data_IF_548882967867
#
_entry.id   IF_548882967867
#
_cell.length_a   1.000
_cell.length_b   1.000
_cell.length_c   1.000
_cell.angle_alpha   90.00
_cell.angle_beta   90.00
_cell.angle_gamma   90.00
#
_symmetry.space_group_name_H-M   'P 1'
#
loop_
_entity.id
_entity.type
_entity.pdbx_description
1 polymer ?
#
# COMPACT_ATOMS: atom_id res chain seq x y z
N UNK A 1 -9.26 -0.96 -15.03
CA UNK A 1 -8.87 -2.47 -15.01
C UNK A 1 -8.52 -2.63 -13.48
N UNK A 2 -9.58 -3.66 -13.52
CA UNK A 2 -9.82 -4.24 -11.91
C UNK A 2 -8.54 -5.24 -11.73
N UNK A 3 -7.85 -5.15 -10.64
CA UNK A 3 -6.75 -6.13 -9.97
C UNK A 3 -7.67 -6.63 -8.91
N UNK A 4 -6.65 -7.45 -8.19
CA UNK A 4 -7.24 -8.45 -7.42
C UNK A 4 -5.81 -8.27 -6.32
N UNK A 5 -6.32 -7.61 -5.30
CA UNK A 5 -5.67 -7.14 -4.02
C UNK A 5 -5.27 -8.56 -3.31
N UNK A 6 -3.89 -8.53 -3.02
CA UNK A 6 -3.55 -9.25 -2.74
C UNK A 6 -2.76 -8.70 -1.34
N UNK A 7 -2.41 -8.72 -0.26
CA UNK A 7 -1.68 -8.92 0.85
C UNK A 7 -0.50 -9.53 1.05
N UNK A 8 0.61 -9.36 0.81
CA UNK A 8 1.70 -10.19 1.76
C UNK A 8 1.48 -10.51 3.09
N UNK A 9 1.99 -11.16 3.84
CA UNK A 9 2.07 -11.43 5.21
C UNK A 9 2.32 -10.30 6.29
N UNK A 10 3.74 -9.76 5.73
CA UNK A 10 4.07 -8.37 6.32
C UNK A 10 2.60 -7.73 6.03
N UNK A 11 2.93 -7.11 4.78
CA UNK A 11 2.05 -5.78 4.52
C UNK A 11 0.93 -5.78 5.41
N UNK A 12 0.33 -7.55 5.53
CA UNK A 12 -0.98 -7.60 6.56
C UNK A 12 -0.95 -6.96 7.97
N UNK A 13 0.30 -7.79 8.70
CA UNK A 13 0.35 -7.60 9.47
C UNK A 13 0.82 -5.61 10.25
N UNK A 14 1.35 -5.39 9.39
CA UNK A 14 1.44 -3.96 9.26
C UNK A 14 0.53 -2.87 9.05
N UNK A 15 -0.52 -3.85 8.15
CA UNK A 15 -1.96 -3.00 8.40
C UNK A 15 -3.07 -3.25 9.51
N UNK A 16 -2.68 -4.40 10.00
CA UNK A 16 -3.42 -4.33 11.39
C UNK A 16 -2.60 -3.87 12.51
N UNK A 17 -1.15 -3.46 12.69
CA UNK A 17 -0.61 -2.75 13.78
C UNK A 17 -1.46 -1.19 13.41
N UNK A 18 -1.34 -0.94 12.06
CA UNK A 18 -1.47 0.53 11.82
C UNK A 18 -2.94 0.71 12.23
N UNK A 19 -4.18 -0.46 11.91
CA UNK A 19 -5.05 -0.23 12.21
C UNK A 19 -5.27 -0.32 13.60
N UNK A 20 -4.70 -1.15 14.78
CA UNK A 20 -4.86 -0.65 16.06
C UNK A 20 -4.24 0.84 16.90
N UNK A 21 -3.34 1.16 16.14
CA UNK A 21 -2.66 2.52 16.57
C UNK A 21 -3.11 4.11 15.59
N UNK A 22 -3.95 3.56 14.64
CA UNK A 22 -4.79 4.72 14.07
C UNK A 22 -5.59 3.81 12.96
N UNK A 23 -6.59 3.38 13.34
CA UNK A 23 -7.90 3.44 12.79
C UNK A 23 -8.35 3.74 11.35
N UNK A 24 -8.70 5.65 11.74
CA UNK A 24 -8.76 5.83 10.27
C UNK A 24 -7.57 6.19 9.32
N UNK A 25 -6.71 6.39 9.66
CA UNK A 25 -5.08 6.12 8.65
C UNK A 25 -5.39 4.45 7.96
N UNK A 26 -5.71 4.02 8.52
CA UNK A 26 -5.77 2.39 8.26
C UNK A 26 -6.58 2.46 6.90
N UNK A 27 -8.04 2.45 7.78
CA UNK A 27 -8.95 3.13 6.27
C UNK A 27 -8.65 3.66 5.03
N UNK A 28 -8.11 4.93 5.18
CA UNK A 28 -7.84 5.58 4.41
C UNK A 28 -6.63 5.34 3.36
N UNK A 29 -6.14 4.29 4.01
CA UNK A 29 -4.92 3.13 3.23
C UNK A 29 -5.50 1.98 2.19
N UNK A 30 -6.55 1.44 3.12
CA UNK A 30 -7.20 0.58 2.43
C UNK A 30 -8.32 0.41 1.39
N UNK A 31 -8.74 2.04 1.57
CA UNK A 31 -9.54 2.85 0.43
C UNK A 31 -8.44 3.07 -0.75
N UNK A 32 -7.51 3.17 -0.35
CA UNK A 32 -6.74 4.18 -1.49
C UNK A 32 -5.92 3.17 -2.62
N UNK A 33 -6.18 2.35 -1.73
CA UNK A 33 -5.49 0.23 -2.40
C UNK A 33 -6.21 0.02 -3.36
N UNK A 34 -7.66 0.04 -2.29
CA UNK A 34 -9.13 -0.49 -3.20
C UNK A 34 -9.12 -0.03 -4.65
N UNK A 35 -9.03 1.76 -4.36
CA UNK A 35 -9.35 2.68 -5.66
C UNK A 35 -8.19 2.52 -6.43
N UNK A 36 -7.13 2.20 -6.41
CA UNK A 36 -6.06 1.75 -7.32
C UNK A 36 -6.34 0.53 -7.61
N UNK A 37 -6.82 -0.19 -7.60
CA UNK A 37 -6.87 -1.68 -7.99
C UNK A 37 -7.79 -1.53 -8.74
N UNK A 38 -9.13 -0.92 -8.79
CA UNK A 38 -10.69 -0.67 -9.52
C UNK A 38 -10.35 0.09 -10.57
N UNK A 39 -9.74 1.25 -10.58
CA UNK A 39 -9.32 2.47 -11.35
C UNK A 39 -8.02 2.64 -12.20
N UNK A 40 -6.71 2.35 -11.36
CA UNK A 40 -5.70 2.69 -11.68
C UNK A 40 -5.29 3.84 -11.23
N UNK A 41 -5.75 4.59 -10.36
CA UNK A 41 -6.10 6.22 -10.01
C UNK A 41 -4.93 5.45 -8.91
N UNK A 42 -4.04 7.25 -8.39
CA UNK A 42 -3.78 7.27 -7.05
C UNK A 42 -2.19 8.13 -7.89
N UNK A 43 -1.74 8.64 -6.29
CA UNK A 43 -0.36 9.23 -6.04
C UNK A 43 0.91 8.20 -6.43
N UNK A 44 1.25 7.15 -7.39
CA UNK A 44 1.68 6.50 -7.79
C UNK A 44 3.01 6.66 -8.26
N UNK A 45 4.09 5.82 -7.85
CA UNK A 45 5.26 6.45 -8.70
C UNK A 45 5.99 4.89 -8.44
N UNK A 46 6.93 4.75 -10.19
CA UNK A 46 7.70 3.57 -10.29
C UNK A 46 9.08 3.90 -9.44
N UNK A 47 9.25 2.63 -8.77
CA UNK A 47 10.38 2.68 -7.74
C UNK A 47 11.67 2.39 -8.98
N UNK A 48 13.09 3.52 -8.62
CA UNK A 48 14.06 3.00 -9.56
C UNK A 48 14.62 1.58 -9.26
N UNK A 49 15.46 0.70 -10.40
CA UNK A 49 16.16 -0.41 -9.51
C UNK A 49 15.18 -1.30 -9.15
N UNK A 50 15.85 -2.68 -9.73
CA UNK A 50 15.10 -4.18 -9.52
C UNK A 50 13.98 -4.21 -9.74
N UNK A 51 13.39 -5.44 -9.37
CA UNK A 51 12.22 -6.38 -10.27
C UNK A 51 10.73 -5.48 -10.39
N UNK A 52 10.82 -4.57 -10.42
CA UNK A 52 9.51 -3.36 -10.68
C UNK A 52 8.47 -3.58 -9.86
N UNK A 53 9.01 -2.83 -9.04
CA UNK A 53 7.89 -2.21 -7.83
C UNK A 53 7.95 -0.66 -7.91
N UNK A 54 6.15 -0.08 -7.31
CA UNK A 54 5.76 1.16 -7.15
C UNK A 54 5.68 1.78 -5.74
N UNK A 55 4.80 2.47 -5.61
CA UNK A 55 5.01 3.23 -4.59
C UNK A 55 4.02 3.87 -4.18
N UNK A 56 2.69 3.90 -3.98
CA UNK A 56 1.99 4.13 -3.42
C UNK A 56 1.71 5.72 -2.11
N UNK A 57 1.67 6.70 -2.37
CA UNK A 57 1.14 7.47 -1.56
C UNK A 57 0.24 7.81 -0.61
N UNK A 58 -0.35 7.81 0.50
CA UNK A 58 -1.73 8.15 1.17
C UNK A 58 -0.96 9.16 2.20
N UNK A 59 -1.32 10.14 1.72
CA UNK A 59 -0.47 11.24 2.45
C UNK A 59 0.90 11.35 3.21
N UNK A 60 1.25 10.73 4.36
CA UNK A 60 2.42 10.67 5.15
C UNK A 60 3.04 9.09 5.00
N UNK A 61 2.05 8.36 4.37
CA UNK A 61 2.27 6.62 4.49
C UNK A 61 2.66 6.14 3.14
N UNK A 62 3.92 5.64 2.83
CA UNK A 62 3.59 4.70 1.65
C UNK A 62 3.68 3.53 1.94
N UNK A 63 2.76 2.73 0.27
CA UNK A 63 2.55 1.52 0.29
C UNK A 63 3.55 0.77 -1.37
N UNK A 64 3.82 0.13 -0.49
CA UNK A 64 5.02 -0.70 -1.84
C UNK A 64 3.96 -1.63 -2.12
N UNK A 65 4.20 -2.07 -3.36
CA UNK A 65 3.38 -3.04 -3.90
C UNK A 65 3.98 -3.25 -5.61
N UNK A 66 3.76 -4.79 -5.73
CA UNK A 66 4.20 -4.85 -7.27
C UNK A 66 2.87 -4.88 -8.15
N UNK A 67 2.46 -4.58 -9.29
CA UNK A 67 1.53 -4.92 -10.29
C UNK A 67 1.88 -5.76 -11.37
N UNK A 68 1.44 -7.24 -11.26
CA UNK A 68 1.30 -8.52 -11.76
C UNK A 68 0.03 -8.45 -13.23
N UNK A 69 1.06 -8.34 -14.23
CA UNK A 69 -0.21 -7.70 -15.06
C UNK A 69 -0.97 -9.14 -15.94
N UNK A 70 0.19 -10.20 -15.96
CA UNK A 70 -0.44 -11.81 -16.41
C UNK A 70 -1.39 -12.37 -15.46
N UNK A 71 -1.61 -12.16 -13.79
CA UNK A 71 -2.36 -12.86 -13.03
C UNK A 71 -3.22 -11.58 -12.52
N UNK A 72 -2.93 -10.64 -12.98
CA UNK A 72 -4.51 -9.50 -12.72
C UNK A 72 -4.05 -8.75 -10.90
N UNK A 73 -3.18 -9.08 -10.56
CA UNK A 73 -3.07 -8.94 -8.99
C UNK A 73 -1.83 -7.89 -8.77
N UNK A 74 -2.42 -6.80 -7.56
CA UNK A 74 -1.70 -5.96 -7.07
C UNK A 74 -1.58 -6.63 -5.61
N UNK A 75 -0.01 -6.78 -5.18
CA UNK A 75 0.54 -7.54 -4.41
C UNK A 75 1.11 -6.21 -3.73
N UNK A 76 0.42 -6.12 -2.24
CA UNK A 76 0.77 -4.92 -1.56
C UNK A 76 2.11 -5.85 -0.65
N UNK A 77 3.55 -4.89 -0.41
CA UNK A 77 4.76 -5.74 -0.27
C UNK A 77 4.24 -5.11 1.38
N UNK A 78 4.29 -3.88 1.74
CA UNK A 78 4.71 -2.97 2.95
C UNK A 78 3.62 -1.84 3.43
N UNK A 79 3.24 -1.23 4.17
CA UNK A 79 2.36 -0.04 4.28
C UNK A 79 3.51 0.61 5.56
N UNK A 80 4.28 1.41 5.44
CA UNK A 80 5.17 2.13 6.25
C UNK A 80 4.94 3.76 5.92
N UNK A 81 5.06 4.60 7.40
CA UNK A 81 5.68 5.88 7.45
C UNK A 81 6.49 6.45 6.64
N UNK A 82 6.23 7.24 5.88
CA UNK A 82 7.45 8.33 5.02
C UNK A 82 8.81 8.70 5.98
N UNK A 83 9.04 8.10 7.38
CA UNK A 83 10.22 8.51 8.45
C UNK A 83 9.31 9.07 9.95
N UNK A 84 10.31 8.45 11.48
CA UNK A 84 9.44 8.55 12.61
C UNK A 84 8.46 8.84 12.60
N UNK A 85 7.07 7.69 12.04
CA UNK A 85 6.18 7.99 12.88
C UNK A 85 5.28 6.57 13.42
N UNK A 86 5.84 7.14 14.63
CA UNK A 86 5.13 6.87 16.17
C UNK A 86 6.84 7.66 16.63
N UNK A 87 6.00 9.19 17.41
CA UNK A 87 6.10 9.62 18.26
C UNK A 87 4.83 9.46 19.18
N UNK A 88 4.68 8.44 19.72
CA UNK A 88 3.76 8.11 20.88
C UNK A 88 4.28 8.44 21.83
N UNK A 89 3.81 8.97 23.45
CA UNK A 89 1.73 8.60 23.36
C UNK A 89 1.38 10.04 24.27
#
# INVERSE_FOLDING_TARGET
MTWFVVWDDHAADEMRKLGRGNPAMAHRVGTAVARLAETGQGDLLKLRGGSGGWRLRVGSWRVRLVLNDEDQTLVVLHVRPRGRAYRDG
#
